data_IF_703469194408
#
_entry.id   IF_703469194408
#
_cell.length_a   1.000
_cell.length_b   1.000
_cell.length_c   1.000
_cell.angle_alpha   90.00
_cell.angle_beta   90.00
_cell.angle_gamma   90.00
#
_symmetry.space_group_name_H-M   'P 1'
#
loop_
_entity.id
_entity.type
_entity.pdbx_description
1 polymer ?
#
# COMPACT_ATOMS: atom_id res chain seq x y z
N UNK A 1 23.70 64.67 30.78
CA UNK A 1 25.35 65.59 30.86
C UNK A 1 26.33 64.75 31.67
N UNK A 2 27.07 63.74 31.46
CA UNK A 2 27.96 63.68 29.96
C UNK A 2 28.78 62.34 30.11
N UNK A 3 28.17 61.75 29.09
CA UNK A 3 28.86 60.92 28.02
C UNK A 3 30.82 60.92 28.44
N UNK A 4 31.06 59.41 28.61
CA UNK A 4 32.41 59.35 28.29
C UNK A 4 32.79 57.33 28.44
N UNK A 5 32.28 56.72 27.43
CA UNK A 5 32.90 55.85 26.60
C UNK A 5 34.72 56.52 26.49
N UNK A 6 35.64 55.36 25.96
CA UNK A 6 35.48 53.99 26.03
C UNK A 6 36.81 53.40 26.51
N UNK A 7 37.66 52.42 26.06
CA UNK A 7 39.16 51.76 25.47
C UNK A 7 38.61 50.80 24.92
N UNK A 8 39.43 50.14 23.77
CA UNK A 8 39.59 49.03 23.34
C UNK A 8 41.28 48.75 23.16
N UNK A 9 41.42 47.72 23.35
CA UNK A 9 43.13 46.75 23.22
C UNK A 9 42.69 45.38 23.65
N UNK A 10 42.53 44.02 23.20
CA UNK A 10 44.07 43.38 22.20
C UNK A 10 44.59 42.87 23.38
N UNK A 11 44.02 41.31 23.44
CA UNK A 11 45.14 40.83 22.98
C UNK A 11 44.57 39.21 21.80
N UNK A 12 45.23 38.89 21.14
CA UNK A 12 45.57 37.87 20.10
C UNK A 12 46.02 36.59 20.88
N UNK A 13 45.27 35.51 20.72
CA UNK A 13 46.30 34.21 20.12
C UNK A 13 45.73 32.99 20.67
N UNK A 14 44.75 32.40 19.85
CA UNK A 14 45.47 30.72 18.79
C UNK A 14 44.86 30.23 20.09
N UNK A 15 44.19 29.23 19.92
CA UNK A 15 44.42 27.76 18.82
C UNK A 15 43.24 27.38 18.26
N UNK A 16 44.13 27.50 16.37
CA UNK A 16 43.33 26.74 15.65
C UNK A 16 43.00 25.26 16.09
N UNK A 17 42.18 24.59 15.81
CA UNK A 17 42.53 23.29 15.77
C UNK A 17 41.49 22.89 14.76
N UNK A 18 41.65 22.24 13.64
CA UNK A 18 41.34 21.66 12.87
C UNK A 18 41.01 20.63 12.97
N UNK A 19 39.67 19.91 13.52
CA UNK A 19 39.99 18.29 13.09
C UNK A 19 39.06 17.98 12.07
N UNK A 20 39.45 17.95 10.84
CA UNK A 20 38.85 16.20 10.08
C UNK A 20 39.45 15.71 10.45
N UNK A 21 38.18 14.65 10.95
CA UNK A 21 38.74 13.03 10.84
C UNK A 21 37.51 11.95 10.87
N UNK A 22 37.43 10.88 9.52
CA UNK A 22 36.66 10.11 9.40
C UNK A 22 35.31 9.47 9.76
N UNK A 23 34.51 9.48 8.62
CA UNK A 23 33.41 8.93 8.15
C UNK A 23 33.77 7.23 9.45
N UNK A 24 32.93 7.10 9.66
CA UNK A 24 33.16 5.59 10.59
C UNK A 24 31.52 4.74 10.11
N UNK A 25 31.61 4.05 9.56
CA UNK A 25 30.56 3.32 8.87
C UNK A 25 30.05 2.77 10.00
N UNK A 26 28.84 2.54 10.98
CA UNK A 26 28.50 1.62 11.83
C UNK A 26 26.74 1.51 11.31
N UNK A 27 26.31 -0.10 10.62
CA UNK A 27 26.20 -0.91 11.14
C UNK A 27 25.47 -0.57 12.27
N UNK A 28 23.96 -0.99 12.04
CA UNK A 28 22.58 -0.95 12.88
C UNK A 28 22.92 -2.31 13.20
N UNK A 29 22.79 -2.32 14.46
CA UNK A 29 22.01 -3.69 15.34
C UNK A 29 20.11 -3.91 15.23
N UNK A 30 19.31 -4.36 14.87
CA UNK A 30 17.73 -5.00 14.81
C UNK A 30 17.79 -5.02 16.20
N UNK A 31 16.96 -3.77 16.23
CA UNK A 31 15.59 -4.13 18.01
C UNK A 31 14.98 -3.07 18.23
N UNK A 32 14.02 -2.42 17.54
CA UNK A 32 12.85 -1.84 18.03
C UNK A 32 11.66 -2.91 18.24
N UNK A 33 11.14 -3.51 19.38
CA UNK A 33 10.30 -4.06 19.68
C UNK A 33 9.03 -3.52 19.27
N UNK A 34 7.75 -3.94 18.54
CA UNK A 34 6.59 -3.82 18.74
C UNK A 34 6.09 -3.95 19.95
N UNK A 35 5.11 -2.87 20.18
CA UNK A 35 4.12 -2.80 21.32
C UNK A 35 2.63 -3.11 20.53
N UNK A 36 1.65 -4.43 21.41
CA UNK A 36 0.73 -4.96 20.80
C UNK A 36 -0.14 -4.80 22.18
N UNK A 37 -1.26 -4.52 21.93
CA UNK A 37 -2.70 -4.16 22.49
C UNK A 37 -3.69 -3.41 22.71
N UNK A 38 -4.85 -3.29 22.01
CA UNK A 38 -5.72 -4.37 22.57
C UNK A 38 -6.79 -4.38 21.96
N UNK A 39 -7.50 -5.52 22.02
CA UNK A 39 -8.91 -6.28 21.48
C UNK A 39 -10.31 -6.01 22.56
N UNK A 40 -11.44 -5.76 21.78
CA UNK A 40 -12.68 -7.01 21.87
C UNK A 40 -12.76 -7.50 20.74
N UNK A 41 -12.94 -8.74 20.99
CA UNK A 41 -13.97 -9.53 19.50
C UNK A 41 -15.58 -9.77 20.52
N UNK A 42 -16.29 -9.37 20.23
CA UNK A 42 -17.40 -10.00 20.47
C UNK A 42 -17.72 -11.41 20.00
N UNK A 43 -18.26 -12.75 20.63
CA UNK A 43 -18.15 -14.23 20.13
C UNK A 43 -19.79 -13.63 19.51
N UNK A 44 -19.78 -13.68 18.65
CA UNK A 44 -21.15 -14.41 17.69
C UNK A 44 -21.43 -15.39 16.66
N UNK A 45 -21.67 -16.31 17.04
CA UNK A 45 -22.00 -17.82 16.90
C UNK A 45 -22.36 -17.89 15.19
N UNK A 46 -21.54 -18.59 14.75
CA UNK A 46 -21.18 -19.69 13.27
C UNK A 46 -22.67 -19.74 12.73
N UNK A 47 -23.08 -18.83 11.95
CA UNK A 47 -24.41 -19.58 10.75
C UNK A 47 -23.54 -20.39 9.84
N UNK A 48 -24.23 -21.46 9.49
CA UNK A 48 -23.72 -22.71 8.33
C UNK A 48 -24.22 -21.63 7.18
N UNK A 49 -23.96 -21.54 6.04
CA UNK A 49 -24.20 -21.38 4.74
C UNK A 49 -24.84 -22.79 3.90
N UNK A 50 -26.06 -22.67 3.54
CA UNK A 50 -26.38 -23.91 3.06
C UNK A 50 -26.18 -23.90 1.19
N UNK A 51 -25.76 -24.95 0.89
CA UNK A 51 -25.30 -25.57 -0.14
C UNK A 51 -26.04 -25.21 -1.36
N UNK A 52 -26.04 -24.03 -2.18
CA UNK A 52 -27.28 -23.43 -3.28
C UNK A 52 -26.50 -24.61 -4.63
N UNK A 53 -27.26 -24.89 -5.63
CA UNK A 53 -26.83 -25.76 -6.83
C UNK A 53 -26.13 -24.67 -7.76
N UNK A 54 -25.13 -24.50 -8.17
CA UNK A 54 -24.61 -24.55 -9.28
C UNK A 54 -24.64 -24.00 -10.53
N UNK A 55 -24.45 -22.23 -10.53
CA UNK A 55 -24.05 -21.49 -11.48
C UNK A 55 -22.69 -21.33 -12.12
N UNK A 56 -23.00 -22.25 -13.27
CA UNK A 56 -21.53 -21.29 -13.95
C UNK A 56 -21.22 -20.58 -14.04
N UNK A 57 -20.43 -19.70 -13.62
CA UNK A 57 -19.43 -18.57 -13.43
C UNK A 57 -18.42 -18.76 -14.10
N UNK A 58 -18.34 -18.09 -15.67
CA UNK A 58 -17.14 -18.44 -16.55
C UNK A 58 -16.05 -17.74 -15.92
N UNK A 59 -15.29 -18.35 -16.07
CA UNK A 59 -13.40 -18.21 -16.06
C UNK A 59 -13.25 -17.05 -15.88
N UNK A 60 -13.57 -16.33 -14.67
CA UNK A 60 -13.19 -15.59 -14.18
C UNK A 60 -11.19 -15.61 -13.81
N UNK A 61 -10.47 -14.75 -14.80
CA UNK A 61 -9.04 -14.95 -14.74
C UNK A 61 -8.45 -15.18 -13.34
N UNK A 62 -7.46 -15.93 -13.19
CA UNK A 62 -6.39 -16.53 -12.21
C UNK A 62 -6.41 -15.18 -11.49
N UNK A 63 -7.22 -15.65 -10.25
CA UNK A 63 -7.52 -15.35 -8.98
C UNK A 63 -6.31 -14.82 -8.14
N UNK A 64 -5.97 -13.43 -8.20
CA UNK A 64 -4.88 -12.60 -7.82
C UNK A 64 -5.45 -13.04 -6.08
N UNK A 65 -4.26 -13.85 -5.37
CA UNK A 65 -5.01 -14.39 -4.24
C UNK A 65 -5.39 -13.10 -3.35
N UNK A 66 -5.87 -13.62 -2.15
CA UNK A 66 -5.83 -12.46 -1.11
C UNK A 66 -5.35 -11.37 -0.46
N UNK A 67 -3.93 -11.43 -1.39
CA UNK A 67 -2.67 -10.27 -1.50
C UNK A 67 -2.46 -9.16 -2.36
N UNK A 68 -3.92 -8.71 -2.91
CA UNK A 68 -4.00 -7.38 -3.38
C UNK A 68 -2.95 -7.43 -4.35
N UNK A 69 -2.73 -8.26 -5.54
CA UNK A 69 -2.02 -7.99 -6.88
C UNK A 69 -0.34 -7.84 -6.65
N UNK A 70 0.29 -7.79 -7.26
CA UNK A 70 1.57 -7.02 -7.01
C UNK A 70 2.49 -6.27 -7.22
N UNK A 71 2.43 -5.91 -6.22
CA UNK A 71 3.06 -4.45 -5.91
C UNK A 71 3.80 -3.90 -6.74
N UNK A 72 4.36 -5.01 -7.41
CA UNK A 72 5.63 -5.14 -8.35
C UNK A 72 5.57 -6.14 -9.39
N UNK A 73 6.14 -5.94 -10.10
CA UNK A 73 5.66 -7.16 -11.41
C UNK A 73 6.86 -7.82 -11.33
N UNK A 74 7.21 -8.30 -9.97
CA UNK A 74 8.32 -9.69 -9.88
C UNK A 74 8.62 -10.33 -10.84
N UNK A 75 7.84 -10.99 -11.54
CA UNK A 75 8.64 -12.22 -12.32
C UNK A 75 9.05 -11.58 -13.70
N UNK A 76 9.04 -10.72 -13.85
CA UNK A 76 9.45 -9.72 -15.04
C UNK A 76 11.09 -9.65 -14.94
N UNK A 77 11.23 -9.64 -13.56
CA UNK A 77 12.89 -8.79 -13.01
C UNK A 77 13.89 -9.49 -12.88
N UNK A 78 14.04 -10.77 -13.54
CA UNK A 78 15.09 -11.47 -13.51
C UNK A 78 15.33 -11.96 -11.69
N UNK A 79 14.78 -11.95 -11.30
CA UNK A 79 15.29 -12.37 -9.27
C UNK A 79 15.98 -13.86 -9.03
N UNK A 80 17.05 -13.59 -9.17
CA UNK A 80 17.89 -14.53 -8.05
C UNK A 80 17.10 -15.31 -7.50
N UNK A 81 17.57 -16.63 -7.36
CA UNK A 81 17.18 -17.65 -6.17
C UNK A 81 17.18 -16.87 -4.87
N UNK A 82 18.18 -16.37 -4.90
CA UNK A 82 18.20 -15.74 -3.14
C UNK A 82 17.28 -14.82 -3.07
N UNK A 83 17.40 -13.81 -3.94
CA UNK A 83 15.87 -12.97 -3.95
C UNK A 83 14.70 -12.95 -3.72
N UNK A 84 14.77 -14.26 -4.84
CA UNK A 84 13.62 -15.16 -4.52
C UNK A 84 12.90 -15.72 -2.92
N UNK A 85 13.88 -16.13 -2.32
CA UNK A 85 13.39 -16.39 -1.02
C UNK A 85 13.35 -15.64 -0.28
N UNK A 86 14.08 -13.91 -0.04
CA UNK A 86 14.02 -13.17 0.48
C UNK A 86 12.79 -12.33 0.31
N UNK A 87 12.33 -12.49 -0.79
CA UNK A 87 11.01 -11.67 -1.29
C UNK A 87 10.14 -12.22 -0.84
N UNK A 88 9.91 -14.03 -0.67
CA UNK A 88 8.85 -15.20 -0.19
C UNK A 88 9.07 -14.88 1.86
N UNK A 89 10.51 -14.72 2.37
CA UNK A 89 10.02 -14.43 3.67
C UNK A 89 9.72 -12.64 3.91
N UNK A 90 9.84 -12.20 3.24
CA UNK A 90 9.05 -10.28 3.66
C UNK A 90 7.68 -10.80 3.20
N UNK A 91 7.00 -11.67 2.13
CA UNK A 91 6.33 -11.78 1.80
C UNK A 91 4.66 -12.35 2.89
N UNK A 92 5.78 -13.53 3.81
CA UNK A 92 4.99 -14.24 4.85
C UNK A 92 4.87 -13.60 6.36
N UNK A 93 6.60 -13.04 6.36
CA UNK A 93 6.17 -11.52 7.54
C UNK A 93 5.22 -10.79 7.71
N UNK A 94 4.57 -10.45 6.49
CA UNK A 94 3.69 -9.21 6.63
C UNK A 94 2.45 -9.73 6.27
N UNK A 95 2.49 -10.94 5.97
CA UNK A 95 1.37 -12.03 5.45
C UNK A 95 -0.12 -11.63 6.48
N UNK A 96 0.01 -11.96 7.79
CA UNK A 96 -1.24 -11.35 8.61
C UNK A 96 -1.76 -10.29 8.59
N UNK A 97 -0.42 -9.08 9.08
CA UNK A 97 -0.74 -7.93 8.85
C UNK A 97 -1.69 -7.19 7.16
N UNK A 98 -1.40 -7.80 6.16
CA UNK A 98 -1.74 -7.49 5.43
C UNK A 98 -3.02 -7.78 5.28
N UNK A 99 -3.54 -9.61 5.63
CA UNK A 99 -4.49 -9.85 5.32
C UNK A 99 -6.14 -9.25 6.29
N UNK A 100 -5.41 -9.07 7.63
CA UNK A 100 -5.65 -8.02 8.70
C UNK A 100 -6.37 -6.47 7.87
N UNK A 101 -5.52 -6.26 7.64
CA UNK A 101 -5.97 -4.87 6.85
C UNK A 101 -6.55 -4.98 5.61
N UNK A 102 -6.77 -5.96 4.53
CA UNK A 102 -7.83 -6.43 3.80
C UNK A 102 -8.96 -6.64 3.99
N UNK A 103 -8.96 -7.27 4.80
CA UNK A 103 -9.88 -8.03 5.16
C UNK A 103 -10.83 -7.24 5.93
N UNK A 104 -10.59 -6.08 7.12
CA UNK A 104 -11.33 -4.76 7.99
C UNK A 104 -11.38 -3.98 6.21
N UNK A 105 -10.83 -3.54 5.13
CA UNK A 105 -11.42 -2.96 4.28
C UNK A 105 -12.63 -3.36 3.04
N UNK A 106 -12.62 -5.00 3.47
CA UNK A 106 -13.87 -5.66 3.03
C UNK A 106 -14.94 -5.66 3.67
N UNK A 107 -14.72 -5.45 5.09
CA UNK A 107 -15.62 -5.67 5.82
C UNK A 107 -16.41 -4.19 5.65
N UNK A 108 -15.77 -3.10 6.60
CA UNK A 108 -16.47 -1.82 5.88
C UNK A 108 -16.93 -1.07 4.90
N UNK A 109 -16.71 -2.32 3.63
CA UNK A 109 -17.06 -1.56 2.32
C UNK A 109 -17.96 -2.95 2.03
N UNK A 110 -18.39 -3.49 2.73
CA UNK A 110 -19.55 -4.33 2.90
C UNK A 110 -20.70 -3.60 3.59
N UNK A 111 -20.53 -2.92 4.96
CA UNK A 111 -20.95 -2.16 5.73
C UNK A 111 -21.61 -1.02 5.01
N UNK A 112 -20.91 -0.43 4.39
CA UNK A 112 -21.29 0.49 3.51
C UNK A 112 -22.16 0.33 2.26
N UNK A 113 -22.25 -0.90 1.61
CA UNK A 113 -23.27 -1.26 0.27
C UNK A 113 -24.66 -1.31 1.27
N UNK A 114 -24.52 -2.06 2.59
CA UNK A 114 -25.80 -2.63 3.35
C UNK A 114 -26.18 -1.14 4.00
N UNK A 115 -25.35 -0.16 4.23
CA UNK A 115 -25.90 1.23 4.89
C UNK A 115 -26.36 2.07 3.63
N UNK A 116 -26.15 1.81 2.12
CA UNK A 116 -26.65 2.67 1.02
C UNK A 116 -27.92 1.86 0.45
N UNK A 117 -27.91 0.75 0.62
CA UNK A 117 -29.47 -0.31 0.12
C UNK A 117 -30.34 -0.32 1.15
N UNK A 118 -30.02 -0.04 2.45
CA UNK A 118 -31.11 0.08 3.38
C UNK A 118 -31.90 0.66 2.64
N UNK A 119 -33.58 0.11 3.00
CA UNK A 119 -34.90 0.43 2.66
C UNK A 119 -35.17 2.40 3.44
N UNK A 120 -34.48 2.84 4.11
CA UNK A 120 -34.33 4.69 4.62
C UNK A 120 -33.07 4.53 4.46
N UNK A 121 -33.06 6.04 3.89
CA UNK A 121 -31.74 7.05 3.08
C UNK A 121 -31.10 7.34 5.13
N UNK A 122 -30.17 6.80 5.41
CA UNK A 122 -29.50 7.06 6.73
C UNK A 122 -28.09 8.11 6.35
N UNK A 123 -28.32 9.20 5.54
CA UNK A 123 -27.39 10.22 5.40
C UNK A 123 -25.96 9.76 6.06
N UNK A 124 -26.22 10.39 8.10
CA UNK A 124 -25.19 10.15 8.56
C UNK A 124 -24.43 8.82 8.92
N UNK A 125 -25.22 7.69 8.81
CA UNK A 125 -24.80 6.56 8.52
C UNK A 125 -24.11 6.33 7.90
N UNK A 126 -24.29 6.79 7.04
CA UNK A 126 -23.63 6.66 4.86
C UNK A 126 -22.49 7.23 5.22
N UNK A 127 -22.18 8.72 5.62
CA UNK A 127 -21.18 9.52 5.81
C UNK A 127 -19.97 8.72 7.23
N UNK A 128 -20.54 8.11 8.20
CA UNK A 128 -19.60 7.57 9.06
C UNK A 128 -19.15 5.89 8.34
N UNK A 129 -19.92 5.24 7.88
CA UNK A 129 -19.37 4.22 7.56
C UNK A 129 -18.36 4.43 6.40
N UNK A 130 -18.35 5.26 5.31
CA UNK A 130 -17.32 5.86 4.42
C UNK A 130 -16.81 6.84 4.61
N UNK A 131 -16.29 7.55 6.05
CA UNK A 131 -14.89 8.06 7.08
C UNK A 131 -14.50 6.55 7.12
N UNK A 132 -15.07 5.29 7.75
CA UNK A 132 -14.49 4.39 8.04
C UNK A 132 -13.59 3.37 7.27
N UNK A 133 -14.19 3.50 6.22
CA UNK A 133 -13.71 2.64 4.64
C UNK A 133 -12.33 3.11 4.47
N UNK A 134 -12.40 5.03 4.43
CA UNK A 134 -11.34 5.97 4.20
C UNK A 134 -9.89 5.74 4.80
N UNK A 135 -10.28 5.49 6.05
CA UNK A 135 -9.47 4.93 7.14
C UNK A 135 -8.56 3.64 7.50
N UNK A 136 -9.48 2.81 6.64
CA UNK A 136 -9.53 1.46 6.39
C UNK A 136 -8.13 1.14 5.29
N UNK A 137 -8.92 2.03 3.57
CA UNK A 137 -8.00 1.88 2.95
C UNK A 137 -7.04 2.70 3.08
N UNK A 138 -6.95 3.51 3.69
CA UNK A 138 -5.29 4.23 4.07
C UNK A 138 -4.67 3.33 5.21
N UNK A 139 -4.90 2.68 5.62
CA UNK A 139 -4.06 1.81 6.66
C UNK A 139 -3.73 0.54 6.13
N UNK A 140 -4.53 -0.04 4.95
CA UNK A 140 -4.22 -0.93 3.95
C UNK A 140 -3.08 -0.31 3.25
N UNK A 141 -3.14 0.58 2.52
CA UNK A 141 -2.33 1.22 1.53
C UNK A 141 -0.91 1.59 2.48
N UNK A 142 -0.58 1.79 3.73
CA UNK A 142 0.33 2.07 4.30
C UNK A 142 1.04 0.66 4.85
N UNK A 143 0.23 -0.24 5.01
CA UNK A 143 0.97 -1.58 5.41
C UNK A 143 1.41 -2.22 3.77
N UNK A 144 0.66 -2.03 2.36
CA UNK A 144 1.42 -2.27 0.95
C UNK A 144 2.71 -1.30 0.82
N UNK A 145 2.64 -0.53 1.25
CA UNK A 145 3.87 0.92 1.34
C UNK A 145 4.90 0.18 2.11
N UNK A 146 4.72 -0.57 2.85
CA UNK A 146 5.76 -1.19 4.18
C UNK A 146 6.46 -2.59 3.12
N UNK A 147 5.35 -3.18 2.51
CA UNK A 147 6.08 -4.53 1.87
C UNK A 147 6.77 -4.12 0.65
N UNK A 148 6.14 -2.53 0.05
CA UNK A 148 6.88 -2.47 -1.28
C UNK A 148 8.32 -1.95 -1.22
N UNK A 149 8.64 -1.28 -0.29
CA UNK A 149 9.68 -1.08 0.47
C UNK A 149 10.43 -1.63 0.48
N UNK A 150 10.30 -3.07 1.35
CA UNK A 150 10.68 -3.98 1.90
C UNK A 150 11.34 -4.90 0.74
N UNK A 151 10.63 -5.20 -0.39
CA UNK A 151 11.13 -5.94 -1.47
C UNK A 151 12.09 -4.55 -2.61
N UNK A 152 11.76 -3.48 -2.57
CA UNK A 152 12.13 -2.73 -3.36
C UNK A 152 13.70 -2.63 -3.13
N UNK A 153 14.46 -2.72 -2.01
CA UNK A 153 15.64 -2.93 -1.14
C UNK A 153 16.16 -3.78 -1.67
N UNK A 154 15.42 -5.45 -1.76
CA UNK A 154 16.30 -6.40 -2.19
C UNK A 154 16.59 -6.16 -3.87
N UNK A 155 15.86 -5.34 -4.56
CA UNK A 155 16.54 -5.26 -5.72
C UNK A 155 17.89 -4.55 -6.36
N UNK A 156 18.44 -4.80 -7.41
CA UNK A 156 19.88 -4.15 -7.94
C UNK A 156 18.94 -2.72 -8.57
N UNK A 157 20.46 -1.79 -8.58
CA UNK A 157 19.65 -0.39 -9.50
C UNK A 157 18.65 -0.95 -10.63
N UNK A 158 19.83 -1.58 -11.56
CA UNK A 158 19.15 -2.30 -13.06
C UNK A 158 17.47 -2.73 -13.02
N UNK A 159 17.18 -4.16 -12.22
CA UNK A 159 16.32 -4.33 -11.47
C UNK A 159 14.96 -3.50 -11.21
N UNK A 160 15.46 -2.32 -9.93
CA UNK A 160 14.32 -0.97 -10.06
C UNK A 160 13.76 -0.53 -11.10
N UNK A 161 14.94 -0.20 -12.50
CA UNK A 161 14.88 0.41 -13.39
C UNK A 161 13.69 -0.14 -14.14
N UNK A 162 14.09 -1.48 -14.12
CA UNK A 162 13.47 -2.52 -14.91
C UNK A 162 11.99 -2.83 -14.61
N UNK A 163 11.45 -2.50 -13.08
CA UNK A 163 10.11 -2.08 -12.33
C UNK A 163 9.22 -1.12 -12.99
N UNK A 164 10.42 0.20 -12.86
CA UNK A 164 9.56 1.10 -13.11
C UNK A 164 8.89 1.35 -14.46
N UNK A 165 9.77 0.80 -15.73
CA UNK A 165 9.29 0.97 -16.64
C UNK A 165 8.23 -0.59 -17.09
N UNK A 166 8.58 -1.38 -16.36
CA UNK A 166 7.10 -2.52 -16.52
C UNK A 166 6.02 -1.70 -16.06
N UNK A 167 5.86 -0.96 -15.09
CA UNK A 167 5.07 -0.38 -14.53
C UNK A 167 4.16 0.96 -15.31
N UNK A 168 5.18 1.61 -16.04
CA UNK A 168 4.60 2.39 -17.11
C UNK A 168 3.87 1.60 -18.39
N UNK A 169 4.07 0.52 -18.77
CA UNK A 169 4.07 -0.21 -19.56
C UNK A 169 2.24 -1.05 -19.28
N UNK A 170 2.05 -1.60 -17.85
CA UNK A 170 1.20 -2.10 -17.17
C UNK A 170 0.60 -0.96 -17.32
N UNK A 171 0.14 0.60 -16.75
CA UNK A 171 -0.38 1.55 -16.81
C UNK A 171 -0.51 1.60 -18.88
N UNK A 172 0.04 1.98 -19.40
CA UNK A 172 -0.47 2.61 -20.96
C UNK A 172 -1.51 0.86 -21.09
N UNK A 173 -0.66 -0.33 -21.18
CA UNK A 173 -1.69 -1.64 -21.30
C UNK A 173 -3.41 -0.93 -21.04
N UNK A 174 -3.26 -0.83 -19.61
CA UNK A 174 -4.75 -0.81 -18.72
C UNK A 174 -5.26 0.07 -19.38
N UNK A 175 -4.95 1.87 -20.19
CA UNK A 175 -5.25 2.36 -20.43
C UNK A 175 -6.23 2.32 -21.68
N UNK A 176 -4.88 1.27 -23.07
CA UNK A 176 -5.71 1.09 -23.95
C UNK A 176 -6.81 -0.22 -24.14
N UNK A 177 -6.66 -0.53 -22.77
CA UNK A 177 -8.14 -1.82 -22.19
C UNK A 177 -9.22 -0.94 -22.17
N UNK A 178 -9.12 -0.09 -21.52
CA UNK A 178 -10.02 0.85 -21.22
C UNK A 178 -10.67 1.18 -22.18
N UNK A 179 -10.10 2.24 -23.17
CA UNK A 179 -10.49 2.88 -24.44
C UNK A 179 -11.06 1.40 -25.49
N UNK A 180 -10.60 0.75 -25.41
CA UNK A 180 -11.12 -0.57 -26.12
C UNK A 180 -12.28 -0.73 -25.21
N UNK A 181 -12.59 -0.89 -24.38
CA UNK A 181 -13.99 -1.33 -23.71
C UNK A 181 -15.54 -0.06 -23.99
N UNK A 182 -14.88 0.80 -23.93
CA UNK A 182 -15.49 1.96 -23.77
C UNK A 182 -15.91 2.01 -25.42
N UNK A 183 -15.05 1.84 -26.21
CA UNK A 183 -15.41 1.99 -27.57
C UNK A 183 -16.43 0.69 -28.04
N UNK A 184 -16.22 -0.72 -27.16
CA UNK A 184 -17.61 -1.45 -27.53
C UNK A 184 -18.95 -1.22 -26.91
N UNK A 185 -18.49 -0.42 -25.68
CA UNK A 185 -20.10 0.30 -25.04
C UNK A 185 -20.79 1.44 -26.15
N UNK A 186 -20.03 2.12 -26.52
CA UNK A 186 -20.43 2.89 -27.77
C UNK A 186 -21.18 2.21 -28.58
N UNK A 187 -20.63 1.73 -29.24
CA UNK A 187 -20.91 0.51 -30.76
C UNK A 187 -21.99 -0.23 -30.30
N UNK A 188 -22.00 -0.71 -28.87
CA UNK A 188 -23.49 -1.41 -28.42
C UNK A 188 -24.47 -0.44 -28.24
N UNK A 189 -24.38 0.90 -27.92
CA UNK A 189 -25.65 1.60 -27.71
C UNK A 189 -26.07 2.24 -29.05
N UNK A 190 -25.31 2.29 -29.65
CA UNK A 190 -24.78 2.80 -31.66
C UNK A 190 -26.13 1.18 -32.10
N UNK A 191 -26.16 0.56 -31.95
CA UNK A 191 -26.56 -1.02 -32.49
C UNK A 191 -27.81 -1.04 -31.76
N UNK A 192 -28.21 -0.15 -30.54
CA UNK A 192 -29.79 -0.06 -29.91
C UNK A 192 -30.53 0.99 -30.27
N UNK A 193 -29.79 1.99 -31.02
CA UNK A 193 -30.44 2.69 -31.01
C UNK A 193 -31.27 2.63 -33.14
N UNK A 194 -30.69 2.13 -33.88
CA UNK A 194 -30.64 1.87 -34.97
C UNK A 194 -31.67 0.70 -35.61
N UNK A 195 -31.66 -0.57 -34.43
CA UNK A 195 -32.94 -1.37 -34.89
C UNK A 195 -33.66 -1.75 -34.02
#
# INVERSE_FOLDING_TARGET
>A
MDDAAPVRGRDKEVEMTSAKRKMTRWMVPAGVLLMVGLFAVADTAWGQPADGPGLRRGRMGRRAGPLGGPLLPLGRLGLTQAQQEQVQAVMEQNRQATRTAEERVREVRQALQDAVTADSVNEGAIRAVATELGLAEGDAAVQRAYVHAAVWQLLTPEQQAAAREAKAEMQQRSAQRRQRVDERRQRRQERRQRG
#
